data_IF_236713442236
#
_entry.id   IF_236713442236
#
_cell.length_a   1.000
_cell.length_b   1.000
_cell.length_c   1.000
_cell.angle_alpha   90.00
_cell.angle_beta   90.00
_cell.angle_gamma   90.00
#
_symmetry.space_group_name_H-M   'P 1'
#
loop_
_entity.id
_entity.type
_entity.pdbx_description
1 polymer ?
#
# COMPACT_ATOMS: atom_id res chain seq x y z
N UNK A 1 -12.17 -33.87 -26.44
CA UNK A 1 -12.34 -32.63 -24.93
C UNK A 1 -13.45 -31.69 -25.26
N UNK A 2 -14.06 -31.61 -24.33
CA UNK A 2 -15.22 -30.40 -24.33
C UNK A 2 -16.44 -30.20 -23.50
N UNK A 3 -17.86 -29.97 -23.89
CA UNK A 3 -18.31 -29.88 -22.78
C UNK A 3 -19.52 -30.67 -23.53
N UNK A 4 -19.95 -31.53 -22.45
CA UNK A 4 -21.63 -32.58 -22.75
C UNK A 4 -22.44 -32.45 -21.58
N UNK A 5 -23.60 -31.95 -21.85
CA UNK A 5 -25.15 -32.19 -20.77
C UNK A 5 -25.27 -33.59 -20.56
N UNK A 6 -25.75 -33.64 -19.69
CA UNK A 6 -26.59 -35.44 -19.34
C UNK A 6 -27.98 -34.78 -18.37
N UNK A 7 -28.61 -35.45 -17.68
CA UNK A 7 -29.81 -35.37 -16.74
C UNK A 7 -29.47 -34.62 -15.29
N UNK A 8 -28.32 -34.56 -15.48
CA UNK A 8 -27.90 -33.38 -13.88
C UNK A 8 -26.92 -32.17 -14.44
N UNK A 9 -27.07 -31.91 -15.55
CA UNK A 9 -26.40 -30.31 -15.96
C UNK A 9 -25.07 -30.66 -16.96
N UNK A 10 -24.25 -29.43 -17.16
CA UNK A 10 -23.44 -29.67 -18.32
C UNK A 10 -22.23 -30.04 -17.39
N UNK A 11 -21.15 -30.75 -18.12
CA UNK A 11 -20.03 -30.99 -17.76
C UNK A 11 -18.86 -31.03 -18.87
N UNK A 12 -17.87 -30.94 -17.69
CA UNK A 12 -16.40 -30.67 -18.52
C UNK A 12 -15.82 -32.15 -18.97
N UNK A 13 -14.82 -32.83 -20.16
CA UNK A 13 -14.78 -33.58 -20.66
C UNK A 13 -13.09 -33.37 -21.24
N UNK A 14 -12.32 -33.99 -20.72
CA UNK A 14 -10.95 -34.52 -21.62
C UNK A 14 -10.94 -36.07 -21.92
N UNK A 15 -10.86 -35.93 -22.95
CA UNK A 15 -10.39 -37.07 -23.80
C UNK A 15 -11.35 -38.01 -23.57
N UNK A 16 -12.79 -37.56 -23.44
CA UNK A 16 -14.11 -38.15 -23.24
C UNK A 16 -14.22 -38.96 -21.82
N UNK A 17 -13.61 -38.56 -20.65
CA UNK A 17 -13.34 -38.89 -19.52
C UNK A 17 -14.22 -38.00 -18.69
N UNK A 18 -14.74 -37.81 -18.00
CA UNK A 18 -15.37 -36.74 -16.95
C UNK A 18 -14.21 -36.29 -16.31
N UNK A 19 -13.92 -34.62 -16.13
CA UNK A 19 -12.53 -34.01 -15.79
C UNK A 19 -13.27 -33.39 -14.31
N UNK A 20 -13.12 -33.47 -13.40
CA UNK A 20 -13.59 -33.03 -11.91
C UNK A 20 -12.38 -32.48 -11.39
N UNK A 21 -11.35 -32.09 -12.28
CA UNK A 21 -10.32 -31.16 -11.92
C UNK A 21 -10.11 -29.68 -12.90
N UNK A 22 -10.86 -29.58 -13.93
CA UNK A 22 -11.31 -28.40 -14.43
C UNK A 22 -11.58 -27.44 -14.19
N UNK A 23 -10.94 -26.68 -14.38
CA UNK A 23 -11.41 -24.73 -13.64
C UNK A 23 -10.86 -24.32 -15.40
N UNK A 24 -11.81 -23.38 -15.06
CA UNK A 24 -11.72 -22.43 -16.73
C UNK A 24 -13.07 -22.30 -17.59
N UNK A 25 -13.20 -21.67 -18.17
CA UNK A 25 -13.61 -21.28 -19.21
C UNK A 25 -14.12 -22.41 -20.25
N UNK A 26 -15.71 -22.32 -20.57
CA UNK A 26 -16.35 -23.46 -21.74
C UNK A 26 -17.46 -23.05 -22.41
N UNK A 27 -17.60 -22.99 -23.58
CA UNK A 27 -18.79 -23.04 -24.37
C UNK A 27 -19.46 -23.87 -24.40
N UNK A 28 -20.96 -23.69 -24.36
CA UNK A 28 -22.30 -24.44 -24.58
C UNK A 28 -23.00 -24.02 -25.50
N UNK A 29 -24.39 -24.56 -25.93
CA UNK A 29 -25.34 -24.02 -26.56
C UNK A 29 -25.90 -22.85 -26.23
N UNK A 30 -25.70 -22.45 -24.79
CA UNK A 30 -26.44 -21.04 -24.20
C UNK A 30 -24.99 -20.06 -23.74
N UNK A 31 -24.14 -20.64 -24.32
CA UNK A 31 -22.85 -19.50 -24.24
C UNK A 31 -21.65 -19.44 -23.86
N UNK A 32 -20.92 -18.89 -22.75
CA UNK A 32 -19.79 -19.21 -22.50
C UNK A 32 -19.60 -19.13 -21.03
N UNK A 33 -19.30 -20.10 -19.78
CA UNK A 33 -19.91 -20.19 -18.67
C UNK A 33 -18.06 -20.71 -18.27
N UNK A 34 -18.68 -20.29 -17.06
CA UNK A 34 -16.92 -20.73 -15.79
C UNK A 34 -17.37 -22.13 -15.42
N UNK A 35 -16.05 -22.85 -15.76
CA UNK A 35 -16.37 -24.56 -15.03
C UNK A 35 -15.81 -24.35 -13.63
N UNK A 36 -15.55 -24.92 -12.64
CA UNK A 36 -15.22 -25.38 -11.71
C UNK A 36 -15.51 -26.98 -10.96
N UNK A 37 -14.27 -27.59 -10.53
CA UNK A 37 -14.33 -29.30 -10.45
C UNK A 37 -15.06 -29.90 -12.00
N UNK A 38 -15.22 -29.13 -12.73
CA UNK A 38 -15.64 -30.01 -14.08
C UNK A 38 -17.33 -29.45 -14.38
N UNK A 39 -17.96 -28.57 -13.58
CA UNK A 39 -19.12 -28.11 -13.53
C UNK A 39 -19.32 -26.58 -13.65
N UNK A 40 -20.67 -26.24 -14.33
CA UNK A 40 -20.78 -24.98 -13.79
C UNK A 40 -20.80 -24.58 -12.94
N UNK A 41 -20.02 -23.54 -12.34
CA UNK A 41 -20.46 -22.35 -11.01
C UNK A 41 -21.26 -21.31 -11.00
N UNK A 42 -22.38 -21.94 -10.92
CA UNK A 42 -23.65 -21.20 -10.73
C UNK A 42 -23.62 -19.99 -9.58
N UNK A 43 -22.44 -19.86 -8.55
CA UNK A 43 -21.86 -19.37 -7.86
C UNK A 43 -21.15 -18.39 -7.31
N UNK A 44 -20.04 -18.63 -8.75
CA UNK A 44 -19.39 -17.49 -8.87
C UNK A 44 -19.84 -16.30 -9.86
N UNK A 45 -19.82 -14.54 -8.91
CA UNK A 45 -19.43 -13.29 -9.69
C UNK A 45 -18.18 -12.96 -9.50
N UNK A 46 -17.61 -12.18 -10.54
CA UNK A 46 -16.45 -11.64 -10.73
C UNK A 46 -15.74 -11.54 -12.18
N UNK A 47 -14.69 -11.30 -12.26
CA UNK A 47 -14.39 -11.00 -13.58
C UNK A 47 -12.96 -12.37 -13.07
N UNK A 48 -12.70 -13.06 -14.54
CA UNK A 48 -11.49 -14.10 -14.56
C UNK A 48 -10.73 -13.28 -16.21
N UNK A 49 -9.42 -13.76 -16.20
CA UNK A 49 -8.62 -13.43 -17.42
C UNK A 49 -8.13 -14.55 -17.95
N UNK A 50 -7.68 -14.68 -19.52
CA UNK A 50 -7.29 -15.74 -19.98
C UNK A 50 -5.46 -15.32 -20.48
N UNK A 51 -5.65 -14.18 -20.01
CA UNK A 51 -4.17 -13.29 -20.24
C UNK A 51 -4.14 -12.30 -21.34
N UNK A 52 -5.23 -12.35 -22.51
CA UNK A 52 -5.59 -11.43 -23.66
C UNK A 52 -6.71 -11.13 -23.25
N UNK A 53 -8.02 -11.58 -22.63
CA UNK A 53 -9.13 -10.89 -22.61
C UNK A 53 -9.77 -10.98 -20.98
N UNK A 54 -10.26 -10.16 -20.61
CA UNK A 54 -11.11 -10.02 -19.12
C UNK A 54 -12.64 -10.67 -19.36
N UNK A 55 -13.16 -11.73 -18.84
CA UNK A 55 -14.34 -12.18 -18.92
C UNK A 55 -15.09 -12.10 -17.62
N UNK A 56 -16.38 -10.96 -17.53
CA UNK A 56 -17.25 -10.38 -16.70
C UNK A 56 -18.22 -11.27 -16.34
N UNK A 57 -18.35 -11.99 -15.27
CA UNK A 57 -18.94 -13.41 -14.96
C UNK A 57 -20.22 -12.83 -14.11
N UNK A 58 -21.57 -13.62 -13.98
CA UNK A 58 -22.88 -13.11 -13.45
C UNK A 58 -23.15 -14.19 -13.01
N UNK A 59 -22.63 -15.39 -11.90
CA UNK A 59 -23.37 -16.49 -11.87
C UNK A 59 -23.23 -17.68 -12.80
N UNK A 60 -21.77 -17.41 -13.19
CA UNK A 60 -21.14 -18.53 -13.51
C UNK A 60 -21.07 -18.08 -15.63
N UNK A 61 -22.20 -17.39 -15.87
CA UNK A 61 -22.39 -17.04 -17.14
C UNK A 61 -21.34 -15.62 -17.22
N UNK A 62 -20.62 -15.90 -18.59
CA UNK A 62 -20.02 -14.63 -19.21
C UNK A 62 -20.70 -13.67 -20.07
N UNK A 63 -20.95 -12.20 -18.79
CA UNK A 63 -21.91 -11.82 -19.85
C UNK A 63 -21.26 -9.97 -20.60
N UNK A 64 -19.36 -10.13 -20.32
CA UNK A 64 -19.23 -9.21 -21.11
C UNK A 64 -17.96 -9.73 -21.28
N UNK A 65 -17.07 -9.75 -22.35
CA UNK A 65 -15.63 -9.79 -22.93
C UNK A 65 -14.95 -8.68 -23.39
N UNK A 66 -13.81 -8.19 -22.63
CA UNK A 66 -13.19 -6.84 -22.87
C UNK A 66 -11.70 -7.72 -22.89
N UNK A 67 -10.75 -6.93 -24.38
CA UNK A 67 -9.18 -6.60 -24.20
C UNK A 67 -8.47 -6.62 -22.86
N UNK A 68 -7.82 -7.20 -22.16
CA UNK A 68 -6.98 -6.62 -21.29
C UNK A 68 -5.89 -5.33 -21.39
N UNK A 69 -6.31 -4.32 -20.93
CA UNK A 69 -5.54 -3.08 -21.27
C UNK A 69 -4.60 -2.62 -20.06
N UNK A 70 -3.78 -2.39 -20.70
CA UNK A 70 -2.57 -1.85 -19.75
C UNK A 70 -3.13 -0.50 -19.88
N UNK A 71 -2.71 0.24 -18.20
CA UNK A 71 -2.76 1.38 -18.03
C UNK A 71 -1.78 2.45 -18.69
N UNK A 72 -0.89 1.97 -18.26
CA UNK A 72 0.62 2.46 -19.34
C UNK A 72 0.35 2.81 -20.92
N UNK A 73 1.67 3.73 -21.28
CA UNK A 73 1.33 3.60 -22.56
C UNK A 73 2.36 2.93 -23.26
N UNK A 74 1.81 1.97 -24.44
CA UNK A 74 2.62 1.00 -25.64
C UNK A 74 4.25 1.83 -25.89
N UNK A 75 4.61 2.80 -25.46
CA UNK A 75 6.07 3.51 -25.14
C UNK A 75 6.49 3.52 -24.05
N UNK A 76 6.04 3.46 -22.95
CA UNK A 76 6.59 3.44 -21.63
C UNK A 76 7.66 2.30 -21.66
N UNK A 77 8.93 2.76 -20.81
CA UNK A 77 9.84 1.87 -20.63
C UNK A 77 9.30 0.44 -19.53
N UNK A 78 8.40 0.57 -19.04
CA UNK A 78 7.64 -0.49 -18.37
C UNK A 78 6.41 -1.04 -18.73
N UNK A 79 6.18 -0.55 -19.81
CA UNK A 79 4.72 -1.13 -20.36
C UNK A 79 4.57 -2.81 -20.81
N UNK A 80 5.94 -3.38 -21.11
CA UNK A 80 6.02 -4.48 -21.06
C UNK A 80 6.00 -5.49 -19.51
N UNK A 81 6.16 -4.83 -18.66
CA UNK A 81 5.94 -5.52 -17.33
C UNK A 81 4.76 -5.36 -16.89
N UNK A 82 3.98 -4.27 -17.18
CA UNK A 82 2.38 -4.41 -17.13
C UNK A 82 1.53 -5.44 -17.54
N UNK A 83 1.89 -5.87 -19.25
CA UNK A 83 1.65 -6.18 -20.27
C UNK A 83 1.43 -8.05 -19.83
N UNK A 84 3.19 -8.25 -19.44
CA UNK A 84 3.47 -9.56 -18.51
C UNK A 84 2.40 -9.64 -17.60
N UNK A 85 2.11 -8.93 -16.10
CA UNK A 85 1.24 -8.98 -15.54
C UNK A 85 -0.15 -9.44 -15.58
N UNK A 86 -0.56 -8.86 -16.29
CA UNK A 86 -2.09 -8.70 -16.93
C UNK A 86 -2.40 -9.74 -17.44
N UNK A 87 -1.43 -10.14 -18.37
CA UNK A 87 -1.83 -10.96 -19.66
C UNK A 87 -1.19 -12.75 -18.80
N UNK A 88 -0.15 -12.63 -17.97
CA UNK A 88 0.28 -14.01 -18.18
C UNK A 88 1.43 -14.17 -19.32
N UNK A 89 1.67 -13.26 -20.11
CA UNK A 89 2.56 -13.45 -21.70
C UNK A 89 3.99 -12.64 -21.32
N UNK A 90 4.98 -13.78 -20.35
CA UNK A 90 6.34 -13.48 -20.05
C UNK A 90 7.37 -13.66 -21.03
N UNK A 91 6.78 -13.90 -22.48
CA UNK A 91 7.37 -13.61 -23.56
C UNK A 91 7.85 -12.68 -23.91
N UNK A 92 7.33 -11.31 -23.50
CA UNK A 92 8.11 -10.08 -23.60
C UNK A 92 9.12 -9.90 -22.65
N UNK A 93 9.32 -10.46 -21.29
CA UNK A 93 10.73 -10.43 -20.85
C UNK A 93 11.47 -11.48 -21.30
N UNK A 94 12.80 -10.34 -21.26
CA UNK A 94 14.38 -11.11 -22.21
C UNK A 94 15.10 -11.60 -21.64
N UNK A 95 15.67 -10.66 -20.62
CA UNK A 95 16.68 -10.87 -19.67
C UNK A 95 16.51 -11.26 -18.24
N UNK A 96 17.64 -11.74 -17.49
CA UNK A 96 17.57 -11.91 -16.13
C UNK A 96 17.33 -10.93 -15.16
N UNK A 97 18.12 -9.58 -15.62
CA UNK A 97 17.42 -8.15 -15.08
C UNK A 97 16.11 -8.14 -15.17
N UNK A 98 15.40 -8.07 -16.31
CA UNK A 98 14.29 -7.81 -16.34
C UNK A 98 13.05 -9.11 -16.02
N UNK A 99 13.53 -9.99 -15.86
CA UNK A 99 13.09 -11.45 -14.97
C UNK A 99 12.86 -10.95 -13.47
N UNK A 100 13.97 -10.44 -12.84
CA UNK A 100 14.24 -10.12 -11.56
C UNK A 100 13.09 -8.70 -11.19
N UNK A 101 13.49 -7.75 -12.12
CA UNK A 101 12.50 -6.71 -12.09
C UNK A 101 10.91 -6.97 -11.96
N UNK A 102 10.40 -7.82 -12.86
CA UNK A 102 9.08 -8.39 -13.33
C UNK A 102 8.51 -9.32 -12.11
N UNK A 103 9.71 -10.24 -11.29
CA UNK A 103 9.36 -10.74 -9.83
C UNK A 103 8.83 -9.70 -8.93
N UNK A 104 10.03 -8.89 -8.57
CA UNK A 104 9.48 -7.79 -7.56
C UNK A 104 8.47 -6.33 -7.71
N UNK A 105 8.07 -6.66 -8.95
CA UNK A 105 7.14 -5.78 -9.29
C UNK A 105 5.99 -6.36 -9.01
N UNK A 106 5.64 -7.86 -9.62
CA UNK A 106 4.23 -8.50 -9.46
C UNK A 106 3.83 -8.64 -7.84
N UNK A 107 5.70 -8.59 -6.94
CA UNK A 107 5.10 -9.06 -5.88
C UNK A 107 4.33 -8.41 -5.61
N UNK A 108 4.86 -7.16 -5.55
CA UNK A 108 4.04 -5.67 -5.26
C UNK A 108 2.24 -5.37 -5.32
N UNK A 109 2.54 -5.20 -6.74
CA UNK A 109 1.06 -5.60 -7.29
C UNK A 109 0.02 -6.88 -6.74
N UNK A 110 0.47 -8.14 -6.52
CA UNK A 110 -0.29 -8.85 -6.07
C UNK A 110 -0.65 -8.72 -4.47
N UNK A 111 0.04 -8.19 -4.27
CA UNK A 111 0.01 -7.68 -2.42
C UNK A 111 -1.44 -6.15 -2.39
N UNK A 112 -1.05 -5.62 -3.54
CA UNK A 112 -2.05 -4.47 -3.63
C UNK A 112 -3.49 -4.53 -4.23
N UNK A 113 -3.02 -6.11 -5.56
CA UNK A 113 -4.74 -5.97 -5.85
C UNK A 113 -5.40 -7.32 -4.74
N UNK A 114 -5.10 -7.46 -3.67
CA UNK A 114 -5.69 -8.58 -2.52
C UNK A 114 -6.87 -7.59 -2.31
N UNK A 115 -6.74 -6.20 -2.45
CA UNK A 115 -7.86 -5.35 -1.73
C UNK A 115 -9.01 -4.61 -3.09
N UNK A 116 -9.65 -3.70 -2.66
CA UNK A 116 -10.84 -3.92 -3.74
C UNK A 116 -11.33 -2.37 -3.95
N UNK A 117 -10.39 -1.67 -2.76
CA UNK A 117 -10.58 0.01 -2.89
C UNK A 117 -9.12 0.38 -3.31
N UNK A 118 -9.09 1.64 -4.31
CA UNK A 118 -7.86 2.47 -4.79
C UNK A 118 -7.10 2.87 -3.32
N UNK A 119 -7.62 3.40 -2.35
CA UNK A 119 -7.21 3.48 -0.81
C UNK A 119 -6.24 2.19 -0.38
N UNK A 120 -6.81 1.48 -0.36
CA UNK A 120 -6.15 0.01 0.09
C UNK A 120 -4.90 -0.52 -1.00
N UNK A 121 -5.19 -0.46 -1.65
CA UNK A 121 -4.52 -0.80 -3.01
C UNK A 121 -3.24 0.16 -2.71
N UNK A 122 -3.20 1.64 -2.84
CA UNK A 122 -2.14 2.58 -2.82
C UNK A 122 -1.36 2.09 -1.60
N UNK A 123 -2.12 1.76 -0.11
CA UNK A 123 -1.73 1.93 0.86
C UNK A 123 -0.69 0.03 0.85
N UNK A 124 -1.58 -0.64 0.17
CA UNK A 124 -0.57 -2.04 0.24
C UNK A 124 0.60 -1.44 -0.47
N UNK A 125 0.71 -0.79 -1.75
CA UNK A 125 1.91 -0.60 -2.22
C UNK A 125 3.07 0.16 -1.52
N UNK A 126 2.98 1.12 -0.78
CA UNK A 126 3.39 2.11 0.42
C UNK A 126 3.80 0.98 1.52
N UNK A 127 3.11 0.11 1.72
CA UNK A 127 3.58 -0.61 3.02
C UNK A 127 4.59 -2.11 2.59
N UNK A 128 3.97 -2.43 0.81
CA UNK A 128 5.18 -3.47 0.54
C UNK A 128 6.75 -2.72 0.26
N UNK A 129 6.91 -1.58 -0.30
CA UNK A 129 8.28 -0.74 -0.37
C UNK A 129 8.47 -0.42 0.67
N UNK A 130 8.04 -0.10 1.71
CA UNK A 130 8.73 0.44 3.29
C UNK A 130 8.85 -1.07 4.34
N UNK A 131 8.30 -2.00 3.91
CA UNK A 131 8.27 -3.43 4.87
C UNK A 131 9.78 -3.95 3.62
N UNK A 132 9.90 -3.93 2.24
CA UNK A 132 10.74 -4.93 1.83
C UNK A 132 11.62 -4.45 0.98
N UNK A 133 11.75 -3.08 1.60
CA UNK A 133 13.22 -2.34 1.03
C UNK A 133 13.81 -1.23 2.13
N UNK A 134 15.22 -1.11 2.23
CA UNK A 134 15.43 0.13 3.07
C UNK A 134 16.21 1.48 2.17
N UNK A 135 16.07 2.56 2.82
CA UNK A 135 16.74 3.77 2.34
C UNK A 135 18.81 3.16 1.98
N UNK A 136 19.28 3.78 1.43
CA UNK A 136 20.45 3.70 0.73
C UNK A 136 21.25 4.64 1.55
N UNK A 137 21.23 4.35 3.07
CA UNK A 137 21.47 5.50 3.93
C UNK A 137 22.92 5.47 3.63
N UNK A 138 23.89 4.09 3.59
CA UNK A 138 25.76 4.39 3.63
C UNK A 138 26.21 5.44 2.79
N UNK A 139 25.67 4.58 1.34
CA UNK A 139 25.85 5.13 0.15
C UNK A 139 25.57 6.50 -0.08
N UNK A 140 24.65 6.96 0.29
CA UNK A 140 23.91 8.26 0.50
C UNK A 140 24.94 9.41 1.56
N UNK A 141 25.52 8.92 2.74
CA UNK A 141 25.77 9.48 3.69
C UNK A 141 27.81 9.82 2.82
N UNK A 142 28.01 8.47 2.15
CA UNK A 142 29.88 8.26 1.85
C UNK A 142 29.56 8.96 -0.12
N UNK A 143 28.94 9.72 -0.36
CA UNK A 143 28.23 10.12 -1.72
C UNK A 143 28.78 9.50 -2.70
N UNK A 144 28.12 8.05 -2.81
CA UNK A 144 28.74 6.91 -3.60
C UNK A 144 27.36 6.47 -4.22
N UNK A 145 25.97 6.77 -3.70
CA UNK A 145 24.95 6.34 -4.29
C UNK A 145 24.96 5.59 -5.79
N UNK A 146 25.06 4.36 -6.10
CA UNK A 146 25.18 3.63 -7.02
C UNK A 146 23.36 4.15 -8.37
N UNK A 147 23.90 4.25 -9.59
CA UNK A 147 22.60 4.83 -10.44
C UNK A 147 21.24 4.38 -10.30
N UNK A 148 21.46 2.59 -10.03
CA UNK A 148 20.31 1.83 -9.87
C UNK A 148 19.38 1.97 -8.78
N UNK A 149 19.69 3.02 -7.41
CA UNK A 149 19.50 3.31 -5.76
C UNK A 149 18.58 4.29 -6.62
N UNK A 150 18.55 4.92 -7.49
CA UNK A 150 17.74 6.14 -8.03
C UNK A 150 16.46 5.56 -8.93
N UNK A 151 16.35 4.33 -9.33
CA UNK A 151 15.37 3.57 -9.93
C UNK A 151 14.62 2.94 -9.55
N UNK A 152 13.63 2.65 -10.13
CA UNK A 152 12.22 1.64 -9.45
C UNK A 152 13.05 0.11 -9.23
N UNK A 153 14.61 -0.11 -9.79
CA UNK A 153 14.91 -1.48 -9.89
C UNK A 153 15.72 -1.39 -8.58
N UNK A 154 16.07 -0.15 -8.22
CA UNK A 154 16.49 -0.05 -6.38
C UNK A 154 15.36 -1.00 -5.66
N UNK A 155 14.14 -0.47 -5.98
CA UNK A 155 13.01 -0.66 -4.92
C UNK A 155 12.95 -2.28 -5.27
N UNK A 156 12.57 -2.83 -6.56
CA UNK A 156 12.28 -4.06 -6.90
C UNK A 156 12.98 -5.22 -6.86
N UNK A 157 14.04 -4.59 -7.48
CA UNK A 157 15.41 -5.85 -7.39
C UNK A 157 16.66 -6.00 -6.72
N UNK A 158 17.11 -4.49 -5.91
CA UNK A 158 17.94 -4.22 -4.96
C UNK A 158 17.47 -4.48 -3.65
N UNK A 159 16.36 -4.00 -3.09
CA UNK A 159 15.57 -3.39 -1.99
C UNK A 159 16.44 -2.57 -1.35
N UNK A 160 16.94 -1.75 -2.12
CA UNK A 160 17.41 -0.25 -1.62
C UNK A 160 17.73 0.51 -2.74
N UNK A 161 16.98 1.74 -2.25
CA UNK A 161 16.74 3.26 -2.56
C UNK A 161 17.15 4.57 -2.22
N UNK A 162 17.46 5.19 -2.56
CA UNK A 162 16.90 6.81 -2.38
C UNK A 162 15.34 7.07 -2.59
N UNK A 163 15.58 8.64 -2.36
CA UNK A 163 14.38 9.37 -2.91
C UNK A 163 13.39 9.12 -3.81
N UNK A 164 14.57 9.61 -5.15
CA UNK A 164 14.17 8.82 -6.22
C UNK A 164 13.30 7.59 -7.03
N UNK A 165 14.21 6.96 -6.65
CA UNK A 165 14.17 5.49 -6.95
C UNK A 165 12.79 5.36 -6.07
N UNK A 166 12.12 5.47 -4.45
CA UNK A 166 10.97 5.35 -3.92
C UNK A 166 10.11 5.82 -4.90
N UNK A 167 9.75 7.32 -5.25
CA UNK A 167 8.93 8.16 -6.01
C UNK A 167 9.21 7.79 -7.06
N UNK A 168 9.92 6.75 -7.60
CA UNK A 168 9.55 6.59 -9.60
C UNK A 168 8.80 5.29 -9.25
N UNK A 169 9.37 4.21 -8.03
CA UNK A 169 8.61 2.77 -7.82
C UNK A 169 7.18 3.20 -7.68
N UNK A 170 6.85 3.69 -6.21
CA UNK A 170 5.49 4.13 -5.82
C UNK A 170 5.06 4.61 -7.41
N UNK A 171 5.09 5.79 -8.07
CA UNK A 171 4.52 5.83 -9.35
C UNK A 171 4.13 4.90 -10.32
N UNK A 172 5.22 4.45 -10.39
CA UNK A 172 5.02 3.21 -11.57
C UNK A 172 3.80 2.19 -11.19
N UNK A 173 3.58 2.01 -10.15
CA UNK A 173 2.43 1.12 -9.11
C UNK A 173 1.19 1.82 -9.00
N UNK A 174 1.19 2.95 -8.94
CA UNK A 174 0.09 3.59 -8.90
C UNK A 174 -0.39 4.02 -10.49
N UNK A 175 0.08 3.94 -11.47
CA UNK A 175 -0.19 4.54 -13.08
C UNK A 175 -0.47 2.74 -13.25
N UNK A 176 0.23 1.97 -12.90
CA UNK A 176 -0.57 0.29 -13.36
C UNK A 176 -1.71 0.25 -12.46
N UNK A 177 -2.09 0.69 -11.38
CA UNK A 177 -3.50 0.33 -10.77
C UNK A 177 -4.29 1.65 -11.42
N UNK A 178 -3.89 2.43 -12.08
CA UNK A 178 -4.71 3.44 -12.89
C UNK A 178 -5.10 4.46 -12.00
N UNK A 179 -4.34 4.82 -10.56
CA UNK A 179 -4.48 5.84 -9.70
C UNK A 179 -3.90 7.04 -10.11
N UNK A 180 -4.06 8.25 -10.38
CA UNK A 180 -3.75 9.46 -10.70
C UNK A 180 -2.38 9.95 -9.64
N UNK A 181 -0.80 9.45 -10.25
CA UNK A 181 -0.06 9.96 -9.36
C UNK A 181 1.23 11.15 -9.96
N UNK A 182 1.67 11.82 -9.86
CA UNK A 182 2.46 12.74 -9.95
C UNK A 182 3.62 12.75 -8.85
N UNK A 183 5.03 12.86 -9.63
CA UNK A 183 6.18 12.76 -9.08
C UNK A 183 6.36 14.30 -8.72
N UNK A 184 6.83 14.91 -7.24
CA UNK A 184 7.08 16.00 -6.73
C UNK A 184 8.24 16.27 -6.56
N UNK A 185 9.14 17.17 -6.73
CA UNK A 185 10.58 17.39 -6.37
C UNK A 185 10.74 18.74 -5.60
N UNK A 186 11.65 18.92 -4.63
CA UNK A 186 12.02 20.00 -4.02
C UNK A 186 13.12 19.56 -3.14
N UNK A 187 13.01 20.46 -1.76
CA UNK A 187 13.87 20.19 -1.13
C UNK A 187 12.88 19.69 0.62
N UNK A 188 13.94 18.93 1.35
CA UNK A 188 13.03 17.94 2.68
C UNK A 188 14.34 18.28 3.72
N UNK A 189 14.55 19.01 4.64
CA UNK A 189 15.21 19.22 5.49
C UNK A 189 16.39 19.95 5.03
N UNK A 190 16.03 20.62 3.71
CA UNK A 190 17.19 21.43 3.01
C UNK A 190 18.20 20.85 2.21
N UNK A 191 17.38 19.06 2.08
CA UNK A 191 18.24 18.77 0.76
C UNK A 191 17.79 18.58 0.03
N UNK A 192 17.89 17.96 -1.19
CA UNK A 192 16.82 17.53 -2.52
C UNK A 192 16.62 16.47 -1.95
N UNK A 193 15.14 16.32 -2.66
CA UNK A 193 14.61 15.04 -2.12
C UNK A 193 13.56 14.99 -3.37
N UNK A 194 12.42 14.15 -3.35
CA UNK A 194 11.53 13.61 -4.49
C UNK A 194 10.28 12.91 -3.64
N UNK A 195 9.14 12.75 -3.81
CA UNK A 195 7.77 12.02 -3.50
C UNK A 195 6.81 12.21 -3.89
N UNK A 196 5.48 11.51 -3.84
CA UNK A 196 4.30 11.51 -4.68
C UNK A 196 3.42 13.01 -4.32
N UNK A 197 2.45 13.26 -5.07
CA UNK A 197 1.10 13.35 -5.20
C UNK A 197 0.20 12.40 -5.91
N UNK A 198 -1.02 11.85 -4.94
CA UNK A 198 -1.66 11.28 -5.29
C UNK A 198 -3.00 11.33 -5.39
N UNK A 199 -4.25 11.33 -6.17
CA UNK A 199 -5.50 11.22 -6.16
C UNK A 199 -6.34 10.28 -6.12
N UNK A 200 -7.07 10.30 -5.21
CA UNK A 200 -8.05 9.60 -4.86
C UNK A 200 -9.45 10.19 -4.41
N UNK A 201 -10.78 9.75 -5.24
CA UNK A 201 -11.76 10.42 -5.11
C UNK A 201 -12.20 11.93 -5.49
N UNK A 202 -11.49 12.45 -6.43
CA UNK A 202 -11.07 13.59 -6.97
C UNK A 202 -10.36 14.59 -6.08
N UNK A 203 -9.54 14.39 -5.05
CA UNK A 203 -8.75 15.13 -4.07
C UNK A 203 -7.62 14.87 -3.99
N UNK A 204 -6.69 15.23 -3.96
CA UNK A 204 -5.06 15.73 -4.32
C UNK A 204 -4.78 14.94 -2.49
N UNK A 205 -3.32 14.11 -2.67
CA UNK A 205 -2.78 13.59 -1.25
C UNK A 205 -1.13 13.75 -1.48
N UNK A 206 -0.52 14.60 -0.93
CA UNK A 206 1.00 13.94 -1.02
C UNK A 206 1.44 12.45 0.39
N UNK A 207 2.14 12.26 -0.45
CA UNK A 207 3.07 10.88 -0.17
C UNK A 207 4.19 10.88 -0.43
N UNK A 208 5.02 10.54 0.83
CA UNK A 208 6.52 10.61 1.01
C UNK A 208 6.74 9.04 1.58
N UNK A 209 7.26 8.16 0.43
CA UNK A 209 7.45 6.81 1.39
C UNK A 209 9.18 6.37 1.87
N UNK A 210 9.73 7.70 1.20
CA UNK A 210 11.17 7.86 1.56
C UNK A 210 11.04 7.90 2.90
N UNK A 211 10.11 8.74 3.56
CA UNK A 211 10.23 9.25 5.43
C UNK A 211 9.18 8.43 5.98
N UNK A 212 8.54 7.48 5.44
CA UNK A 212 7.98 6.92 5.93
C UNK A 212 8.47 5.31 6.56
N UNK A 213 10.11 5.15 5.60
CA UNK A 213 10.77 4.23 5.49
C UNK A 213 11.45 4.73 6.90
N UNK A 214 11.74 4.11 8.09
CA UNK A 214 13.04 4.01 9.29
C UNK A 214 14.45 3.99 8.93
N UNK A 215 14.61 4.84 9.04
CA UNK A 215 16.80 4.83 9.34
C UNK A 215 16.91 5.13 10.10
N UNK A 216 17.55 4.13 10.93
CA UNK A 216 17.88 3.06 10.07
C UNK A 216 16.72 1.95 10.38
N UNK A 217 17.12 1.01 9.25
CA UNK A 217 15.68 -0.20 8.64
C UNK A 217 15.29 -0.77 9.85
N UNK A 218 14.26 -0.79 10.47
CA UNK A 218 13.40 -1.62 11.66
C UNK A 218 13.09 -2.37 10.70
N UNK A 219 12.57 -3.91 10.57
CA UNK A 219 12.40 -4.99 10.25
C UNK A 219 11.36 -5.13 10.62
N UNK A 220 9.82 -4.89 9.39
CA UNK A 220 8.30 -5.29 9.68
C UNK A 220 7.75 -3.56 10.53
N UNK A 221 8.70 -2.55 10.44
CA UNK A 221 7.74 -1.52 10.84
C UNK A 221 8.03 -0.59 10.10
N UNK A 222 6.52 0.26 9.34
CA UNK A 222 7.00 1.27 8.29
C UNK A 222 5.76 2.62 9.51
N UNK A 223 6.00 3.40 9.14
CA UNK A 223 5.31 4.64 9.64
C UNK A 223 4.88 5.51 8.34
N UNK A 224 3.98 5.96 9.19
CA UNK A 224 2.76 6.94 8.26
C UNK A 224 2.35 8.41 8.27
N UNK A 225 3.82 8.85 9.23
CA UNK A 225 3.74 10.51 8.76
C UNK A 225 3.61 11.21 7.60
N UNK A 226 3.76 10.82 6.53
CA UNK A 226 3.76 11.04 5.24
C UNK A 226 2.94 10.36 4.45
N UNK A 227 1.89 9.53 4.99
CA UNK A 227 1.12 8.88 3.69
C UNK A 227 -0.28 9.56 3.67
N UNK A 228 -0.52 10.01 2.77
CA UNK A 228 -1.97 10.99 2.33
C UNK A 228 -2.20 12.22 3.22
N UNK A 229 -1.78 12.87 2.99
CA UNK A 229 -0.85 14.31 3.86
C UNK A 229 -1.41 15.45 2.59
N UNK A 230 -1.63 16.55 3.75
CA UNK A 230 -2.68 17.34 2.91
C UNK A 230 -0.78 18.47 2.77
N UNK A 231 -0.86 19.47 1.55
CA UNK A 231 -0.03 20.40 1.72
C UNK A 231 0.67 21.45 2.56
N UNK A 232 -0.54 21.23 3.58
CA UNK A 232 -0.05 22.15 4.71
C UNK A 232 1.09 21.45 5.68
N UNK A 233 1.04 19.82 5.75
CA UNK A 233 1.00 19.41 6.70
C UNK A 233 2.79 18.65 6.02
N UNK A 234 2.58 18.76 4.65
CA UNK A 234 3.78 18.44 3.85
C UNK A 234 4.97 19.82 3.96
N UNK A 235 4.49 20.63 3.86
CA UNK A 235 5.31 21.85 3.81
C UNK A 235 5.89 22.65 4.90
N UNK A 236 5.29 21.87 6.31
CA UNK A 236 6.31 21.75 7.84
C UNK A 236 7.68 21.85 7.56
N UNK A 237 8.18 20.73 6.65
CA UNK A 237 9.42 20.40 6.54
C UNK A 237 9.55 20.13 4.93
N UNK A 238 9.15 20.12 4.29
CA UNK A 238 9.14 19.71 2.87
C UNK A 238 9.19 22.10 2.23
N UNK A 239 9.94 21.94 1.36
CA UNK A 239 9.67 22.94 0.09
C UNK A 239 10.02 23.22 -1.23
N UNK A 240 8.96 22.97 -1.87
CA UNK A 240 8.34 23.00 -3.36
C UNK A 240 7.69 23.75 -4.12
N UNK A 241 7.75 23.61 -5.34
CA UNK A 241 6.40 24.33 -6.48
C UNK A 241 5.88 23.47 -6.85
N UNK A 242 4.31 23.48 -6.99
CA UNK A 242 3.53 22.04 -7.26
C UNK A 242 2.27 23.08 -7.94
N UNK A 243 1.69 23.11 -8.81
CA UNK A 243 0.54 23.16 -9.50
C UNK A 243 -0.47 22.42 -8.97
N UNK A 244 -0.58 21.53 -8.14
CA UNK A 244 -1.16 20.53 -7.61
C UNK A 244 -1.66 21.01 -6.32
N UNK A 245 -2.54 21.37 -5.68
CA UNK A 245 -3.21 21.20 -4.32
C UNK A 245 -3.82 20.31 -3.89
N UNK A 246 -2.78 19.68 -2.51
CA UNK A 246 -3.21 18.33 -1.70
C UNK A 246 -3.76 18.76 -0.88
N UNK A 247 -5.06 19.22 -0.42
CA UNK A 247 -6.53 19.18 0.40
C UNK A 247 -7.08 18.29 0.64
N UNK A 248 -7.00 17.46 0.12
CA UNK A 248 -7.47 15.97 0.31
C UNK A 248 -7.06 15.63 2.16
N UNK A 249 -8.13 15.11 2.92
CA UNK A 249 -8.19 14.40 4.77
C UNK A 249 -9.05 13.46 4.37
N UNK A 250 -9.88 12.87 3.46
CA UNK A 250 -10.95 11.86 3.68
C UNK A 250 -10.12 10.18 3.91
N UNK A 251 -8.65 10.28 3.57
CA UNK A 251 -7.91 9.39 3.44
C UNK A 251 -6.33 9.75 3.83
N UNK A 252 -6.26 10.54 5.01
CA UNK A 252 -5.31 10.63 5.96
C UNK A 252 -4.94 9.74 6.52
N UNK A 253 -4.52 8.80 6.22
CA UNK A 253 -4.49 7.38 7.45
C UNK A 253 -4.13 7.32 8.73
N UNK A 254 -3.15 8.09 9.45
CA UNK A 254 -3.20 8.37 11.04
C UNK A 254 -4.63 8.70 11.26
N UNK A 255 -5.14 9.82 10.59
CA UNK A 255 -6.66 10.75 11.17
C UNK A 255 -7.32 9.44 11.46
N UNK A 256 -7.33 8.32 10.35
CA UNK A 256 -8.78 7.68 10.53
C UNK A 256 -8.21 6.48 11.83
N UNK A 257 -7.21 6.79 12.42
CA UNK A 257 -6.88 5.68 13.73
C UNK A 257 -7.52 6.22 15.10
N UNK A 258 -8.15 5.07 15.81
CA UNK A 258 -9.05 5.35 17.18
C UNK A 258 -7.88 6.11 17.78
N UNK A 259 -6.77 5.48 17.77
CA UNK A 259 -5.36 5.74 19.01
C UNK A 259 -4.68 6.93 18.54
N UNK A 260 -5.16 7.96 17.12
CA UNK A 260 -4.96 9.36 17.16
C UNK A 260 -5.54 10.32 17.26
N UNK A 261 -4.38 11.37 17.79
CA UNK A 261 -4.84 12.64 18.36
C UNK A 261 -3.70 13.95 17.49
N UNK A 262 -4.45 14.54 18.19
CA UNK A 262 -3.38 16.13 17.66
C UNK A 262 -3.49 16.75 19.09
N UNK A 263 -2.58 17.63 19.02
CA UNK A 263 -1.95 18.29 20.63
C UNK A 263 -3.36 18.91 20.99
N UNK A 264 -4.28 19.63 20.51
CA UNK A 264 -5.35 19.87 21.00
C UNK A 264 -6.25 18.87 21.54
N UNK A 265 -5.96 17.88 21.62
CA UNK A 265 -6.94 16.65 21.85
C UNK A 265 -6.65 16.32 23.20
N UNK A 266 -5.69 16.62 23.59
CA UNK A 266 -5.13 16.33 25.10
C UNK A 266 -6.26 15.36 26.07
N UNK A 267 -7.00 16.22 26.18
CA UNK A 267 -8.11 15.39 27.15
C UNK A 267 -8.97 13.92 26.58
N UNK A 268 -8.94 14.09 25.27
CA UNK A 268 -9.76 12.55 24.50
C UNK A 268 -8.10 11.35 24.36
N UNK A 269 -6.70 12.01 24.21
CA UNK A 269 -5.68 10.86 24.25
C UNK A 269 -5.46 10.32 25.81
N UNK A 270 -5.59 11.36 26.79
CA UNK A 270 -5.64 10.64 28.65
C UNK A 270 -6.99 9.90 28.45
N UNK A 271 -8.05 10.10 27.83
CA UNK A 271 -9.64 9.40 28.24
C UNK A 271 -9.21 7.98 27.37
N UNK A 272 -8.67 7.96 26.11
CA UNK A 272 -8.45 6.70 25.32
C UNK A 272 -7.44 6.15 26.06
N UNK A 273 -6.22 6.26 26.65
CA UNK A 273 -5.65 5.62 27.39
C UNK A 273 -6.37 4.90 28.88
N UNK A 274 -6.86 5.78 29.28
CA UNK A 274 -7.61 5.00 30.83
C UNK A 274 -9.10 4.23 30.29
N UNK A 275 -9.24 4.51 29.19
CA UNK A 275 -10.21 3.30 29.14
C UNK A 275 -9.74 2.14 28.24
N UNK A 276 -9.05 1.88 27.52
CA UNK A 276 -8.15 0.90 26.70
C UNK A 276 -7.71 -0.13 28.25
N UNK A 277 -6.98 1.16 29.19
CA UNK A 277 -6.70 0.22 30.64
C UNK A 277 -7.96 -0.48 31.24
N UNK A 278 -8.97 -0.08 31.08
CA UNK A 278 -10.01 -0.28 31.75
C UNK A 278 -10.71 -1.47 31.31
N UNK A 279 -10.63 -2.15 30.00
CA UNK A 279 -11.09 -2.89 29.65
C UNK A 279 -10.47 -4.42 29.98
N UNK A 280 -9.15 -4.44 30.23
CA UNK A 280 -8.61 -5.56 31.20
C UNK A 280 -8.27 -5.51 32.74
N UNK A 281 -8.48 -6.51 33.33
CA UNK A 281 -8.11 -7.01 34.42
C UNK A 281 -6.88 -7.06 34.25
N UNK A 282 -6.11 -7.28 33.15
CA UNK A 282 -4.35 -8.10 33.24
C UNK A 282 -3.39 -7.07 33.13
N UNK A 283 -2.31 -7.27 32.40
CA UNK A 283 -1.25 -6.05 32.18
C UNK A 283 -2.22 -5.99 30.91
N UNK A 284 -1.43 -4.90 30.24
CA UNK A 284 -1.84 -4.06 28.93
C UNK A 284 -0.44 -3.47 28.39
N UNK A 285 -0.36 -3.08 27.20
CA UNK A 285 -0.03 -2.28 26.54
C UNK A 285 -0.56 -1.09 25.95
N UNK A 286 -1.04 -0.16 25.46
CA UNK A 286 -1.44 0.69 25.08
C UNK A 286 -0.38 1.72 24.22
N UNK A 287 -0.66 2.36 22.76
CA UNK A 287 -0.10 2.83 22.28
C UNK A 287 -1.29 3.91 21.62
N UNK A 288 -0.93 5.17 22.05
CA UNK A 288 -1.34 6.20 20.84
C UNK A 288 -0.27 7.33 20.80
N UNK A 289 -0.69 7.83 19.27
CA UNK A 289 -0.50 8.54 18.70
C UNK A 289 -0.66 10.39 18.44
N UNK A 290 0.29 11.00 19.20
CA UNK A 290 -0.17 12.33 19.04
C UNK A 290 0.81 13.12 17.63
N UNK A 291 -0.26 14.08 17.15
CA UNK A 291 0.62 15.08 15.88
C UNK A 291 0.48 16.16 16.73
N UNK A 292 2.12 17.60 16.74
CA UNK A 292 1.94 18.37 17.00
C UNK A 292 1.08 19.20 15.66
N UNK A 293 0.56 19.94 16.12
CA UNK A 293 0.49 21.04 15.13
C UNK A 293 0.76 22.23 14.92
N UNK A 294 1.61 22.78 15.61
CA UNK A 294 2.39 24.26 15.41
C UNK A 294 3.56 24.12 16.03
N UNK A 295 4.08 23.11 16.34
CA UNK A 295 5.40 23.39 16.90
C UNK A 295 5.98 22.66 16.83
N UNK A 296 7.38 22.32 17.06
CA UNK A 296 8.36 20.87 17.06
C UNK A 296 8.34 20.21 18.14
N UNK A 297 8.56 18.59 17.87
CA UNK A 297 7.96 18.09 19.21
C UNK A 297 9.50 17.84 19.97
N UNK A 298 9.83 18.84 21.31
CA UNK A 298 10.58 19.10 22.44
C UNK A 298 10.37 18.32 23.60
N UNK A 299 10.51 18.69 24.47
CA UNK A 299 10.54 17.89 25.71
C UNK A 299 9.60 18.59 26.98
N UNK A 300 9.45 19.54 26.42
CA UNK A 300 8.27 20.61 26.75
C UNK A 300 7.00 20.13 26.58
N UNK A 301 6.76 19.92 25.69
CA UNK A 301 5.44 19.32 24.43
C UNK A 301 5.77 18.33 25.31
N UNK A 302 6.86 16.98 24.79
CA UNK A 302 6.37 15.89 25.34
C UNK A 302 5.97 15.50 26.73
N UNK A 303 6.43 16.51 27.55
CA UNK A 303 6.13 16.44 28.80
C UNK A 303 4.59 16.54 29.45
N UNK A 304 3.74 17.08 28.30
CA UNK A 304 2.55 17.80 28.32
C UNK A 304 1.59 15.82 28.13
N UNK A 305 2.13 14.99 27.72
CA UNK A 305 1.33 13.72 27.11
C UNK A 305 2.09 12.76 27.86
N UNK A 306 3.06 12.79 29.18
CA UNK A 306 3.56 12.28 30.20
C UNK A 306 3.23 12.06 31.25
N UNK A 307 2.31 12.83 31.92
CA UNK A 307 1.73 13.00 33.14
C UNK A 307 0.85 12.17 33.62
N UNK A 308 1.26 10.91 34.21
CA UNK A 308 0.37 9.66 34.20
C UNK A 308 -0.73 9.66 35.84
N UNK A 309 -0.42 11.40 36.05
CA UNK A 309 -1.68 11.88 36.86
C UNK A 309 -2.61 12.02 36.63
N UNK A 310 -2.86 11.94 35.41
CA UNK A 310 -4.23 12.23 34.18
C UNK A 310 -4.49 11.26 33.87
N UNK A 311 -4.27 10.06 34.19
CA UNK A 311 -5.00 8.82 34.01
C UNK A 311 -5.75 8.48 35.16
N UNK A 312 -6.78 8.13 34.62
CA UNK A 312 -7.99 8.13 35.46
C UNK A 312 -8.51 5.91 35.95
N UNK A 313 -7.19 5.41 36.01
CA UNK A 313 -6.90 4.17 36.40
C UNK A 313 -5.79 3.44 37.43
N UNK A 314 -6.12 2.27 38.00
CA UNK A 314 -5.34 2.19 39.12
C UNK A 314 -4.52 0.86 38.51
N UNK A 315 -3.16 1.35 38.96
CA UNK A 315 -1.85 0.29 38.15
C UNK A 315 -0.79 -0.10 39.36
N UNK A 316 -0.08 -1.21 39.46
CA UNK A 316 0.78 -1.39 40.31
C UNK A 316 2.11 -0.72 39.85
N UNK A 317 2.65 -0.95 38.79
CA UNK A 317 3.39 -0.40 38.16
C UNK A 317 3.34 0.13 36.63
N UNK A 318 3.70 1.43 36.52
CA UNK A 318 3.67 1.88 34.95
C UNK A 318 5.04 2.07 34.50
N UNK A 319 4.88 2.02 32.96
CA UNK A 319 5.94 2.33 32.05
C UNK A 319 5.64 3.10 31.13
N UNK A 320 6.66 4.11 30.45
CA UNK A 320 6.19 4.87 29.09
C UNK A 320 7.31 4.84 28.26
N UNK A 321 7.13 4.19 26.69
CA UNK A 321 8.20 4.82 25.99
C UNK A 321 7.93 5.63 24.87
N UNK A 322 8.41 6.52 24.58
CA UNK A 322 8.25 7.43 23.27
C UNK A 322 9.15 7.27 22.60
N UNK A 323 8.28 7.31 21.00
CA UNK A 323 9.19 7.33 19.70
C UNK A 323 8.54 8.71 18.71
N UNK A 324 9.32 9.31 18.31
CA UNK A 324 8.84 10.31 17.23
C UNK A 324 9.33 10.52 15.92
N UNK A 325 8.86 10.86 14.50
CA UNK A 325 9.39 10.89 13.73
C UNK A 325 8.26 12.53 12.66
N UNK A 326 9.07 13.21 12.58
CA UNK A 326 8.70 14.49 11.86
C UNK A 326 7.60 15.30 13.06
N UNK A 327 6.17 15.40 13.02
CA UNK A 327 5.36 15.86 13.92
C UNK A 327 4.27 15.08 14.93
N UNK A 328 4.88 13.70 14.23
CA UNK A 328 3.88 12.45 15.00
C UNK A 328 4.58 12.03 16.28
N UNK A 329 4.10 11.87 17.32
CA UNK A 329 5.01 11.38 18.99
C UNK A 329 3.74 9.84 19.29
N UNK A 330 4.31 9.08 19.21
CA UNK A 330 3.89 7.65 19.33
C UNK A 330 4.53 7.19 20.68
N UNK A 331 3.22 7.43 21.61
CA UNK A 331 3.30 6.51 23.03
C UNK A 331 2.72 5.38 23.94
N UNK A 332 3.75 4.70 24.14
CA UNK A 332 3.10 3.52 24.36
C UNK A 332 3.39 3.19 26.05
N UNK A 333 2.18 3.31 26.23
CA UNK A 333 1.99 3.17 27.65
C UNK A 333 1.89 1.32 28.09
N UNK A 334 2.59 1.12 28.91
CA UNK A 334 2.84 -0.61 29.80
C UNK A 334 2.42 -0.22 31.14
N UNK A 335 1.20 -0.78 31.99
CA UNK A 335 0.05 -0.84 32.88
C UNK A 335 0.50 -2.68 33.34
N UNK A 336 1.13 -2.69 34.58
CA UNK A 336 0.75 -3.73 35.56
C UNK A 336 -0.31 -3.80 36.70
N UNK A 337 -0.56 -4.50 36.21
CA UNK A 337 -1.50 -4.95 37.60
C UNK A 337 -1.21 -5.23 38.89
#
# INVERSE_FOLDING_TARGET
TGMACNKYGWWYFTDGLLDLEYYGLGENEYGLWLYEDGRINFNYTGSITDGSQIYIIQKGYVTEISKVRCNLDPNDPYYNYEYAYRTGDTSVIKTDEQEAFFEGLSACLDAAFEYNTLFEQEKAVHDYMVLNSAYDYESYQNGTVPEVSHTAEGIFVYKTAVCDGYAGAFKLCMDILGIPCETITGTAGGIGHAWNAVMLDDEWYMVDVTWDDPVPDTPGQGLYGYFNITDEKMRQDHTYTSDITADGTKYYYLGMQENYFTDAEIDDYYAYISEKASETSGNVTITAMVESTDQEIDSEWLGTFTDSGRLEISYRELSLSVQWSGHIATFTWTLKR
#
